data_IF_275785471093
#
_entry.id   IF_275785471093
#
_cell.length_a   1.000
_cell.length_b   1.000
_cell.length_c   1.000
_cell.angle_alpha   90.00
_cell.angle_beta   90.00
_cell.angle_gamma   90.00
#
_symmetry.space_group_name_H-M   'P 1'
#
loop_
_entity.id
_entity.type
_entity.pdbx_description
1 polymer ?
#
# COMPACT_ATOMS: atom_id res chain seq x y z
N UNK A 1 22.18 -14.02 40.37
CA UNK A 1 21.50 -13.94 39.75
C UNK A 1 21.81 -13.26 38.72
N UNK A 2 22.08 -13.73 37.33
CA UNK A 2 22.17 -12.75 36.65
C UNK A 2 20.78 -12.06 35.51
N UNK A 3 20.50 -10.85 35.71
CA UNK A 3 19.51 -10.03 34.60
C UNK A 3 20.40 -9.94 33.49
N UNK A 4 19.88 -10.46 32.11
CA UNK A 4 20.30 -10.66 30.94
C UNK A 4 19.37 -9.51 30.55
N UNK A 5 20.16 -8.08 30.85
CA UNK A 5 19.53 -6.55 30.61
C UNK A 5 20.31 -6.91 28.74
N UNK A 6 18.52 -6.99 28.04
CA UNK A 6 18.50 -6.98 26.95
C UNK A 6 18.13 -5.36 26.25
N UNK A 7 19.57 -5.05 26.18
CA UNK A 7 20.02 -3.70 25.43
C UNK A 7 19.40 -4.09 23.67
N UNK A 8 18.28 -3.37 23.75
CA UNK A 8 17.44 -2.88 22.36
C UNK A 8 18.67 -1.98 21.81
N UNK A 9 19.67 -2.43 21.16
CA UNK A 9 20.36 -1.28 19.78
C UNK A 9 19.46 -0.48 19.98
N UNK A 10 19.46 1.01 19.51
CA UNK A 10 18.90 1.85 19.28
C UNK A 10 18.15 1.92 18.25
N UNK A 11 16.85 1.38 17.70
CA UNK A 11 16.29 1.99 16.59
C UNK A 11 16.06 2.68 15.96
N UNK A 12 17.06 3.58 16.41
CA UNK A 12 17.56 5.03 15.34
C UNK A 12 17.97 4.55 13.74
N UNK A 13 16.36 4.31 12.85
CA UNK A 13 16.49 4.26 11.55
C UNK A 13 16.05 2.88 10.61
N UNK A 14 15.12 2.73 11.16
CA UNK A 14 13.96 1.18 10.63
C UNK A 14 12.58 2.17 10.06
N UNK A 15 12.78 3.13 9.84
CA UNK A 15 11.72 3.83 8.41
C UNK A 15 12.63 3.31 6.98
N UNK A 16 13.24 2.55 6.84
CA UNK A 16 13.64 2.15 6.00
C UNK A 16 12.82 1.12 5.38
N UNK A 17 11.47 1.75 4.88
CA UNK A 17 11.34 0.89 3.60
C UNK A 17 11.84 1.60 2.53
N UNK A 18 12.50 0.61 1.97
CA UNK A 18 13.62 0.44 0.51
C UNK A 18 12.19 1.30 -0.05
N UNK A 19 12.13 2.71 -0.90
CA UNK A 19 11.32 2.94 -1.87
C UNK A 19 11.56 2.19 -3.48
N UNK A 20 11.40 0.85 -3.27
CA UNK A 20 11.78 0.21 -4.15
C UNK A 20 11.08 0.88 -5.83
N UNK A 21 11.64 0.94 -6.46
CA UNK A 21 11.50 1.56 -7.92
C UNK A 21 11.02 1.12 -8.61
N UNK A 22 10.63 -0.53 -8.47
CA UNK A 22 9.95 -1.31 -8.63
C UNK A 22 8.38 -1.02 -8.67
N UNK A 23 7.66 -0.31 -7.11
CA UNK A 23 6.43 0.16 -6.59
C UNK A 23 6.61 1.72 -7.54
N UNK A 24 7.17 1.78 -8.16
CA UNK A 24 7.05 3.06 -8.71
C UNK A 24 6.96 2.68 -10.22
N UNK A 25 7.97 1.81 -10.76
CA UNK A 25 7.40 1.15 -12.10
C UNK A 25 5.80 0.39 -12.44
N UNK A 26 5.32 -0.15 -11.39
CA UNK A 26 4.25 -0.41 -11.99
C UNK A 26 2.87 0.99 -11.94
N UNK A 27 3.42 2.12 -11.55
CA UNK A 27 2.77 3.32 -11.84
C UNK A 27 3.01 3.83 -13.76
N UNK A 28 4.33 3.86 -13.56
CA UNK A 28 4.69 4.54 -14.74
C UNK A 28 4.89 4.03 -16.18
N UNK A 29 4.87 3.22 -16.18
CA UNK A 29 4.98 1.92 -17.82
C UNK A 29 3.79 2.10 -18.59
N UNK A 30 3.16 3.17 -18.56
CA UNK A 30 1.81 2.69 -19.32
C UNK A 30 1.30 4.32 -20.00
N UNK A 31 2.25 4.39 -20.89
CA UNK A 31 1.87 6.05 -21.78
C UNK A 31 0.62 5.61 -22.77
N UNK A 32 -0.03 3.80 -22.71
CA UNK A 32 -1.42 3.97 -23.44
C UNK A 32 -2.50 2.96 -22.61
N UNK A 33 -2.84 3.28 -21.73
CA UNK A 33 -3.87 2.73 -21.11
C UNK A 33 -5.04 3.20 -21.33
N UNK A 34 -6.54 1.98 -21.53
CA UNK A 34 -7.70 2.69 -21.81
C UNK A 34 -8.07 3.21 -20.45
N UNK A 35 -8.98 4.39 -21.08
CA UNK A 35 -9.53 5.08 -19.88
C UNK A 35 -10.15 4.43 -18.59
N UNK A 36 -10.78 3.24 -18.73
CA UNK A 36 -10.96 2.71 -17.64
C UNK A 36 -10.09 2.36 -17.11
N UNK A 37 -8.68 1.96 -17.45
CA UNK A 37 -7.55 1.32 -16.46
C UNK A 37 -7.09 2.70 -15.56
N UNK A 38 -7.16 4.12 -16.45
CA UNK A 38 -6.46 4.84 -15.55
C UNK A 38 -7.28 5.68 -14.47
N UNK A 39 -8.60 5.21 -14.76
CA UNK A 39 -9.39 6.04 -13.89
C UNK A 39 -9.00 4.85 -12.37
N UNK A 40 -9.38 3.90 -12.71
CA UNK A 40 -8.74 2.08 -11.71
C UNK A 40 -7.41 2.86 -11.01
N UNK A 41 -6.70 3.15 -11.78
CA UNK A 41 -5.07 3.27 -11.03
C UNK A 41 -5.73 4.84 -9.83
N UNK A 42 -6.13 5.47 -10.35
CA UNK A 42 -6.48 7.15 -9.78
C UNK A 42 -7.12 6.70 -8.28
N UNK A 43 -8.16 5.67 -8.30
CA UNK A 43 -9.03 4.93 -7.20
C UNK A 43 -8.10 4.24 -6.22
N UNK A 44 -7.08 3.33 -6.76
CA UNK A 44 -6.27 2.53 -6.07
C UNK A 44 -5.45 3.74 -5.34
N UNK A 45 -4.83 4.66 -5.74
CA UNK A 45 -3.94 5.60 -5.43
C UNK A 45 -4.71 6.38 -4.04
N UNK A 46 -6.29 6.89 -4.17
CA UNK A 46 -6.64 7.51 -3.15
C UNK A 46 -7.16 6.62 -2.22
N UNK A 47 -7.37 5.37 -2.52
CA UNK A 47 -7.45 4.26 -1.44
C UNK A 47 -6.57 4.25 -0.67
N UNK A 48 -5.05 4.22 -1.10
CA UNK A 48 -3.91 4.04 -0.66
C UNK A 48 -3.54 4.99 0.55
N UNK A 49 -3.91 6.53 -0.20
CA UNK A 49 -3.43 7.31 0.68
C UNK A 49 -4.49 7.36 2.08
N UNK A 50 -5.53 7.26 1.45
CA UNK A 50 -6.84 7.12 2.65
C UNK A 50 -6.17 6.20 3.97
N UNK A 51 -5.94 5.04 3.74
CA UNK A 51 -5.53 4.07 4.46
C UNK A 51 -4.38 4.64 5.24
N UNK A 52 -3.00 5.06 4.41
CA UNK A 52 -2.01 5.53 4.75
C UNK A 52 -2.42 7.09 6.32
N UNK A 53 -3.22 7.42 5.96
CA UNK A 53 -3.91 8.62 6.68
C UNK A 53 -4.53 7.78 8.04
N UNK A 54 -5.32 6.98 7.55
CA UNK A 54 -6.24 6.76 9.09
C UNK A 54 -4.91 5.48 9.63
N UNK A 55 -3.94 5.74 9.13
CA UNK A 55 -2.94 4.70 10.17
C UNK A 55 -2.22 5.60 10.78
N UNK A 56 -1.90 6.58 10.18
CA UNK A 56 -0.99 8.02 10.41
C UNK A 56 -1.48 8.00 11.62
N UNK A 57 -2.91 8.62 11.72
CA UNK A 57 -3.96 9.02 12.91
C UNK A 57 -3.67 8.25 13.57
N UNK A 58 -3.52 7.05 13.84
CA UNK A 58 -3.28 6.15 15.09
C UNK A 58 -4.45 5.33 15.26
N UNK A 59 -5.49 5.21 13.92
CA UNK A 59 -6.29 4.11 14.28
C UNK A 59 -5.52 2.55 13.82
N UNK A 60 -6.28 1.49 14.73
CA UNK A 60 -5.15 0.13 14.60
C UNK A 60 -5.65 -0.04 13.21
N UNK A 61 -4.96 -0.95 12.99
CA UNK A 61 -4.92 -1.69 11.61
C UNK A 61 -6.09 -2.87 11.53
N UNK A 62 -6.34 -3.05 12.97
CA UNK A 62 -8.03 -3.70 12.99
C UNK A 62 -9.14 -3.38 13.33
N UNK A 63 -9.09 -2.28 13.31
CA UNK A 63 -10.25 -1.45 13.45
C UNK A 63 -10.90 -1.46 12.28
N UNK A 64 -12.49 -2.02 12.27
CA UNK A 64 -13.65 -2.15 11.50
C UNK A 64 -13.81 -1.63 10.08
N UNK A 65 -12.86 0.41 10.33
CA UNK A 65 -12.88 0.88 9.37
C UNK A 65 -11.56 0.84 8.23
N UNK A 66 -10.62 0.48 9.43
CA UNK A 66 -9.63 -0.11 8.06
C UNK A 66 -9.60 -1.08 7.48
N UNK A 67 -9.97 -2.24 8.48
CA UNK A 67 -10.65 -3.50 7.29
C UNK A 67 -11.40 -3.01 6.48
N UNK A 68 -12.53 -2.88 6.68
CA UNK A 68 -13.23 -2.37 5.41
C UNK A 68 -12.55 -1.68 4.45
N UNK A 69 -11.83 -0.51 4.52
CA UNK A 69 -10.88 0.18 3.89
C UNK A 69 -9.84 -0.95 2.86
N UNK A 70 -9.45 -1.36 3.70
CA UNK A 70 -8.30 -2.44 3.04
C UNK A 70 -8.27 -3.10 2.34
N UNK A 71 -9.75 -3.76 2.99
CA UNK A 71 -10.34 -4.94 1.96
C UNK A 71 -11.08 -4.33 0.51
N UNK A 72 -11.58 -3.58 0.22
CA UNK A 72 -11.83 -2.49 -0.75
C UNK A 72 -10.29 -2.12 -1.53
N UNK A 73 -9.67 -1.95 -1.20
CA UNK A 73 -7.99 -1.43 -1.75
C UNK A 73 -8.11 -2.79 -2.67
N UNK A 74 -8.26 -3.82 -1.91
CA UNK A 74 -7.72 -5.56 -2.04
C UNK A 74 -8.28 -5.73 -3.23
N UNK A 75 -9.90 -5.45 -3.19
CA UNK A 75 -10.64 -5.59 -4.19
C UNK A 75 -10.37 -4.59 -5.67
N UNK A 76 -9.81 -3.75 -5.69
CA UNK A 76 -9.60 -2.26 -6.35
C UNK A 76 -8.18 -3.42 -7.14
N UNK A 77 -7.30 -3.47 -6.56
CA UNK A 77 -6.00 -3.61 -7.09
C UNK A 77 -6.13 -5.19 -7.79
N UNK A 78 -7.06 -6.26 -7.08
CA UNK A 78 -7.40 -7.43 -8.26
C UNK A 78 -8.31 -7.05 -9.56
N UNK A 79 -9.17 -6.28 -9.09
CA UNK A 79 -9.65 -5.63 -10.86
C UNK A 79 -8.77 -5.32 -11.45
N UNK A 80 -7.51 -4.47 -11.15
CA UNK A 80 -6.55 -3.55 -11.87
C UNK A 80 -5.77 -4.88 -12.94
N UNK A 81 -5.63 -5.57 -11.76
CA UNK A 81 -4.64 -7.05 -12.48
C UNK A 81 -5.15 -7.88 -13.26
N UNK A 82 -6.55 -8.11 -13.11
CA UNK A 82 -7.45 -8.91 -14.16
C UNK A 82 -7.38 -7.97 -15.62
N UNK A 83 -7.99 -6.84 -15.20
CA UNK A 83 -8.11 -6.10 -16.73
C UNK A 83 -6.47 -5.72 -17.29
N UNK A 84 -5.31 -5.87 -16.82
CA UNK A 84 -4.05 -5.80 -17.76
C UNK A 84 -3.75 -6.75 -18.08
N UNK A 85 -4.21 -7.98 -17.18
CA UNK A 85 -3.84 -9.78 -17.65
C UNK A 85 -4.69 -10.16 -18.86
N UNK A 86 -6.02 -9.30 -19.35
CA UNK A 86 -6.52 -9.50 -20.99
C UNK A 86 -6.38 -9.17 -21.89
N UNK A 87 -5.32 -8.16 -21.23
CA UNK A 87 -4.83 -6.88 -23.04
C UNK A 87 -3.70 -8.13 -23.60
N UNK A 88 -3.64 -8.86 -23.27
CA UNK A 88 -2.55 -9.43 -24.26
C UNK A 88 -3.04 -10.95 -25.34
#
# INVERSE_FOLDING_TARGET
MAFMEYQLSTYRNHLHIRENESERRWLFKHAKKSNSLTSLEEEIHSLRRMLEQMVMDGREMTSASVVELSTVLDHKINEYMNKGKKSR
#
